data_IF_791430683827
#
_entry.id   IF_791430683827
#
_cell.length_a   1.000
_cell.length_b   1.000
_cell.length_c   1.000
_cell.angle_alpha   90.00
_cell.angle_beta   90.00
_cell.angle_gamma   90.00
#
_symmetry.space_group_name_H-M   'P 1'
#
loop_
_entity.id
_entity.type
_entity.pdbx_description
1 polymer ?
#
# COMPACT_ATOMS: atom_id res chain seq x y z
N UNK A 1 -1.61 1.82 -5.62
CA UNK A 1 -3.04 1.75 -6.07
C UNK A 1 -3.81 2.53 -5.46
N UNK A 2 -4.45 3.36 -5.08
CA UNK A 2 -5.92 3.50 -4.76
C UNK A 2 -6.98 2.56 -4.88
N UNK A 3 -7.66 1.93 -3.81
CA UNK A 3 -8.44 0.77 -4.55
C UNK A 3 -9.64 1.54 -4.64
N UNK A 4 -9.89 1.06 -5.79
CA UNK A 4 -11.01 1.69 -6.30
C UNK A 4 -12.30 1.34 -6.40
N UNK A 5 -12.70 1.23 -4.81
CA UNK A 5 -13.87 0.99 -4.01
C UNK A 5 -15.27 2.08 -3.98
N UNK A 6 -15.81 1.69 -5.21
CA UNK A 6 -16.93 2.69 -5.13
C UNK A 6 -16.92 4.34 -4.95
N UNK A 7 -17.77 4.48 -6.13
CA UNK A 7 -18.36 5.67 -6.72
C UNK A 7 -19.12 6.65 -5.85
N UNK A 8 -18.70 6.80 -4.29
CA UNK A 8 -19.51 7.32 -3.08
C UNK A 8 -18.09 8.18 -2.50
N UNK A 9 -16.93 8.13 -2.71
CA UNK A 9 -16.27 8.63 -1.84
C UNK A 9 -16.74 9.89 -1.35
N UNK A 10 -17.22 10.90 -1.88
CA UNK A 10 -17.35 12.74 -1.51
C UNK A 10 -18.72 12.89 -1.21
N UNK A 11 -19.51 12.02 -0.95
CA UNK A 11 -21.14 12.10 -0.62
C UNK A 11 -21.76 13.20 0.63
N UNK A 12 -20.51 13.11 1.62
CA UNK A 12 -20.64 13.83 2.90
C UNK A 12 -20.18 15.45 2.66
N UNK A 13 -19.60 15.49 1.51
CA UNK A 13 -18.78 16.70 0.78
C UNK A 13 -19.70 17.62 0.46
N UNK A 14 -19.23 19.10 0.66
CA UNK A 14 -20.48 20.39 -0.07
C UNK A 14 -19.44 20.06 -1.19
N UNK A 15 -20.17 20.69 -2.73
CA UNK A 15 -19.71 20.99 -3.93
C UNK A 15 -18.44 21.89 -3.63
N UNK A 16 -18.72 23.08 -2.82
CA UNK A 16 -17.77 24.08 -2.91
C UNK A 16 -16.43 23.31 -2.19
N UNK A 17 -16.39 23.03 -1.01
CA UNK A 17 -15.61 22.20 -0.73
C UNK A 17 -14.88 21.11 -1.17
N UNK A 18 -15.66 19.79 -2.36
CA UNK A 18 -14.91 19.51 -2.92
C UNK A 18 -14.19 20.22 -4.36
N UNK A 19 -15.00 21.27 -4.73
CA UNK A 19 -14.09 21.82 -6.10
C UNK A 19 -12.94 22.37 -5.47
N UNK A 20 -13.01 22.80 -4.80
CA UNK A 20 -11.70 23.33 -4.05
C UNK A 20 -10.25 22.58 -4.11
N UNK A 21 -10.66 21.66 -2.94
CA UNK A 21 -10.22 20.48 -2.92
C UNK A 21 -9.42 19.80 -3.98
N UNK A 22 -10.49 19.09 -5.06
CA UNK A 22 -9.87 18.80 -6.59
C UNK A 22 -9.05 19.85 -7.09
N UNK A 23 -9.13 21.08 -6.71
CA UNK A 23 -8.32 22.45 -7.46
C UNK A 23 -7.07 21.84 -6.74
N UNK A 24 -6.80 21.94 -5.53
CA UNK A 24 -5.66 22.06 -5.02
C UNK A 24 -4.99 20.35 -5.27
N UNK A 25 -5.73 19.79 -5.67
CA UNK A 25 -5.03 18.44 -5.49
C UNK A 25 -4.55 18.09 -7.09
N UNK A 26 -5.20 18.52 -8.31
CA UNK A 26 -4.68 19.04 -9.62
C UNK A 26 -3.27 20.10 -9.56
N UNK A 27 -2.78 20.17 -8.76
CA UNK A 27 -1.50 20.83 -8.53
C UNK A 27 -0.29 19.92 -8.24
N UNK A 28 -0.71 18.98 -7.83
CA UNK A 28 -0.09 18.08 -7.13
C UNK A 28 0.87 17.36 -7.74
N UNK A 29 2.64 17.21 -7.46
CA UNK A 29 3.30 16.73 -8.72
C UNK A 29 3.12 15.70 -8.78
N UNK A 30 2.71 14.68 -8.77
CA UNK A 30 2.53 12.73 -8.94
C UNK A 30 1.26 13.04 -10.31
N UNK A 31 0.27 13.56 -10.07
CA UNK A 31 -0.85 14.28 -10.71
C UNK A 31 -0.30 14.78 -12.16
N UNK A 32 0.69 15.92 -11.84
CA UNK A 32 1.25 16.91 -13.05
C UNK A 32 1.95 15.77 -13.69
N UNK A 33 3.08 15.14 -13.39
CA UNK A 33 4.12 13.96 -13.79
C UNK A 33 3.47 13.30 -14.83
N UNK A 34 2.19 12.49 -14.24
CA UNK A 34 1.64 11.70 -14.88
C UNK A 34 0.51 11.83 -16.13
N UNK A 35 0.15 13.53 -16.07
CA UNK A 35 -0.78 13.89 -17.27
C UNK A 35 0.01 15.23 -17.84
N UNK A 36 1.12 15.27 -18.16
CA UNK A 36 2.42 15.56 -18.65
C UNK A 36 3.34 14.44 -19.70
N UNK A 37 3.13 13.30 -18.88
CA UNK A 37 3.97 12.90 -20.00
C UNK A 37 3.00 11.42 -20.42
N UNK A 38 1.36 12.08 -20.59
CA UNK A 38 0.72 11.39 -21.46
C UNK A 38 1.26 10.32 -22.72
N UNK A 39 1.96 11.34 -23.68
CA UNK A 39 2.40 10.66 -24.54
C UNK A 39 3.24 9.57 -24.50
N UNK A 40 4.39 9.66 -23.81
CA UNK A 40 5.51 8.69 -23.46
C UNK A 40 4.70 7.59 -22.25
N UNK A 41 3.52 7.50 -22.26
CA UNK A 41 2.23 6.65 -21.34
C UNK A 41 1.64 5.61 -22.11
N UNK A 42 1.32 6.77 -23.60
CA UNK A 42 0.29 5.90 -24.36
C UNK A 42 1.22 5.49 -25.62
N UNK A 43 2.80 5.72 -25.94
CA UNK A 43 3.73 5.13 -26.66
C UNK A 43 4.22 3.55 -26.18
N UNK A 44 4.00 3.65 -25.23
CA UNK A 44 4.68 2.98 -24.63
C UNK A 44 3.70 0.96 -25.06
N UNK A 45 2.42 1.42 -25.48
CA UNK A 45 1.39 0.62 -25.32
C UNK A 45 1.00 -0.46 -24.10
N UNK A 46 1.63 0.06 -22.94
CA UNK A 46 0.92 -0.33 -21.47
C UNK A 46 -0.30 -0.20 -21.15
N UNK A 47 -1.24 1.03 -21.07
CA UNK A 47 -2.34 1.58 -21.05
C UNK A 47 -2.83 2.23 -22.41
N UNK A 48 -4.28 2.09 -23.04
CA UNK A 48 -4.85 2.85 -24.03
C UNK A 48 -5.43 4.60 -23.35
N UNK A 49 -6.09 5.17 -24.01
CA UNK A 49 -6.15 6.45 -23.69
C UNK A 49 -7.66 6.52 -22.35
N UNK A 50 -8.30 5.67 -22.81
CA UNK A 50 -9.24 5.38 -21.53
C UNK A 50 -9.14 4.66 -20.07
N UNK A 51 -7.79 3.74 -20.20
CA UNK A 51 -7.17 3.42 -18.91
C UNK A 51 -6.32 4.61 -18.75
N UNK A 52 -5.82 5.39 -19.20
CA UNK A 52 -5.37 6.34 -18.93
C UNK A 52 -5.75 7.53 -18.42
N UNK A 53 -6.63 8.19 -18.72
CA UNK A 53 -7.90 8.78 -17.81
C UNK A 53 -8.84 8.37 -16.45
N UNK A 54 -9.06 7.01 -16.60
CA UNK A 54 -9.31 6.33 -15.29
C UNK A 54 -8.07 6.10 -14.06
N UNK A 55 -7.22 6.24 -14.52
CA UNK A 55 -6.18 6.31 -13.42
C UNK A 55 -5.20 8.09 -13.21
N UNK A 56 -5.55 8.52 -14.77
CA UNK A 56 -5.34 10.01 -13.46
C UNK A 56 -7.21 10.50 -12.88
N UNK A 57 -7.75 10.01 -13.46
CA UNK A 57 -9.26 10.44 -12.20
C UNK A 57 -8.93 9.40 -10.44
N UNK A 58 -9.01 8.94 -10.80
CA UNK A 58 -8.36 7.97 -9.71
C UNK A 58 -7.32 9.08 -8.83
N UNK A 59 -6.01 9.35 -9.56
CA UNK A 59 -5.01 9.81 -8.69
C UNK A 59 -5.80 11.25 -8.06
N UNK A 60 -6.44 11.98 -8.77
CA UNK A 60 -7.18 12.92 -8.65
C UNK A 60 -7.89 12.78 -7.44
N UNK A 61 -8.93 11.86 -7.40
CA UNK A 61 -9.92 11.60 -6.43
C UNK A 61 -9.17 11.56 -4.87
N UNK A 62 -8.26 10.69 -4.97
CA UNK A 62 -7.14 10.24 -3.91
C UNK A 62 -6.28 11.72 -3.14
N UNK A 63 -5.93 12.34 -4.48
CA UNK A 63 -5.41 13.55 -3.83
C UNK A 63 -6.12 14.72 -3.16
N UNK A 64 -7.51 14.61 -4.10
CA UNK A 64 -8.52 14.82 -3.39
C UNK A 64 -9.37 14.78 -1.86
N UNK A 65 -9.14 13.66 -2.12
CA UNK A 65 -9.12 13.12 -0.27
C UNK A 65 -8.29 13.73 0.75
N UNK A 66 -6.90 13.54 0.21
CA UNK A 66 -6.02 14.30 0.92
C UNK A 66 -5.74 15.58 1.11
N UNK A 67 -6.21 16.21 0.57
CA UNK A 67 -6.43 17.90 0.72
C UNK A 67 -7.39 17.73 1.77
N UNK A 68 -8.89 17.29 1.67
CA UNK A 68 -9.91 17.21 2.76
C UNK A 68 -9.32 16.45 3.62
N UNK A 69 -8.58 16.09 4.18
CA UNK A 69 -7.91 15.71 5.26
C UNK A 69 -7.28 16.12 5.82
N UNK A 70 -6.36 17.01 5.50
CA UNK A 70 -5.46 18.06 6.04
C UNK A 70 -6.25 19.20 6.00
N UNK A 71 -7.55 19.75 5.55
CA UNK A 71 -7.75 20.68 6.46
C UNK A 71 -9.03 19.98 7.58
N UNK A 72 -9.35 19.20 7.54
CA UNK A 72 -9.74 18.28 9.05
C UNK A 72 -8.79 18.10 10.18
N UNK A 73 -7.27 18.36 9.65
CA UNK A 73 -6.33 18.08 10.51
C UNK A 73 -6.11 19.31 10.70
N UNK A 74 -6.38 20.81 10.46
CA UNK A 74 -6.04 22.06 10.63
C UNK A 74 -6.43 22.12 12.69
N UNK A 75 -5.52 22.77 13.16
CA UNK A 75 -5.39 23.08 14.22
C UNK A 75 -5.92 22.08 15.64
N UNK A 76 -5.98 21.07 15.13
CA UNK A 76 -5.77 19.26 16.09
C UNK A 76 -4.22 19.49 16.92
N UNK A 77 -4.42 18.70 17.75
CA UNK A 77 -3.05 18.13 18.66
C UNK A 77 -2.88 17.37 18.25
N UNK A 78 -1.28 16.38 18.48
CA UNK A 78 -0.69 15.32 18.18
C UNK A 78 -1.83 14.07 17.95
N UNK A 79 -2.22 13.17 17.15
CA UNK A 79 -2.97 12.45 17.89
C UNK A 79 -2.94 11.40 16.91
N UNK A 80 -3.58 9.84 17.90
CA UNK A 80 -3.10 8.22 17.27
C UNK A 80 -3.55 8.83 16.06
N UNK A 81 -3.17 7.87 15.06
CA UNK A 81 -3.64 7.35 13.97
C UNK A 81 -5.29 6.74 14.42
N UNK A 82 -5.38 5.95 14.73
CA UNK A 82 -7.19 5.68 15.73
C UNK A 82 -8.06 6.83 15.59
N UNK A 83 -7.66 7.87 16.34
CA UNK A 83 -8.25 9.02 16.82
C UNK A 83 -8.45 9.47 15.70
N UNK A 84 -7.60 10.13 14.61
CA UNK A 84 -7.82 11.03 13.60
C UNK A 84 -8.61 10.18 13.02
N UNK A 85 -8.68 8.88 12.49
CA UNK A 85 -9.87 7.90 11.55
C UNK A 85 -11.19 7.96 12.50
N UNK A 86 -11.45 8.28 13.67
CA UNK A 86 -12.78 8.96 14.27
C UNK A 86 -12.99 9.70 14.27
N UNK A 87 -11.68 10.68 14.11
CA UNK A 87 -12.72 12.22 13.53
C UNK A 87 -13.29 12.53 12.34
N UNK A 88 -12.00 11.84 11.59
CA UNK A 88 -12.72 11.95 9.84
C UNK A 88 -13.46 10.78 9.77
N UNK A 89 -14.92 11.26 9.28
CA UNK A 89 -15.81 10.49 9.34
C UNK A 89 -16.14 10.05 7.78
N UNK A 90 -16.09 11.19 7.00
CA UNK A 90 -16.48 11.33 5.59
C UNK A 90 -15.85 10.03 4.72
N UNK A 91 -14.41 9.56 5.33
CA UNK A 91 -13.80 8.99 4.45
C UNK A 91 -13.94 7.48 5.53
N UNK A 92 -13.16 6.19 4.65
CA UNK A 92 -13.18 4.80 5.19
C UNK A 92 -12.07 5.10 6.20
N UNK A 93 -11.71 4.52 7.49
CA UNK A 93 -10.59 4.83 8.33
C UNK A 93 -9.57 4.33 7.38
N UNK A 94 -9.36 3.75 6.55
CA UNK A 94 -7.97 2.83 6.11
C UNK A 94 -7.69 3.75 5.25
N UNK A 95 -8.69 4.54 4.51
CA UNK A 95 -8.02 5.42 3.84
C UNK A 95 -7.18 6.74 4.24
N UNK A 96 -8.08 7.19 5.48
CA UNK A 96 -7.62 8.29 6.59
C UNK A 96 -6.10 8.15 7.20
N UNK A 97 -6.44 6.39 7.64
CA UNK A 97 -4.44 6.40 8.00
C UNK A 97 -3.44 6.17 6.80
N UNK A 98 -4.06 5.75 5.47
CA UNK A 98 -3.01 5.55 4.27
C UNK A 98 -2.67 7.05 4.30
N UNK A 99 -3.18 7.72 4.26
CA UNK A 99 -2.95 9.44 3.62
C UNK A 99 -2.67 10.23 4.48
N UNK A 100 -2.66 9.82 6.36
CA UNK A 100 -1.73 10.69 7.03
C UNK A 100 -0.34 10.34 6.85
N UNK A 101 0.27 9.06 6.11
CA UNK A 101 1.39 8.62 5.72
C UNK A 101 1.50 8.92 4.75
N UNK A 102 0.99 9.08 3.67
CA UNK A 102 1.82 9.89 2.10
C UNK A 102 1.65 11.17 2.19
N UNK A 103 0.90 11.94 3.29
CA UNK A 103 0.93 13.27 3.45
C UNK A 103 1.86 13.79 4.47
N UNK A 104 2.48 12.84 5.26
CA UNK A 104 3.81 12.78 5.83
C UNK A 104 5.26 12.93 5.19
N UNK A 105 4.70 11.82 4.28
CA UNK A 105 5.90 12.04 3.40
C UNK A 105 5.90 13.13 2.33
N UNK A 106 4.96 13.17 2.32
CA UNK A 106 4.97 14.62 1.09
C UNK A 106 5.15 16.03 2.14
N UNK A 107 5.63 15.85 3.34
CA UNK A 107 5.84 17.27 4.58
C UNK A 107 4.79 17.75 4.83
N UNK A 108 3.83 17.63 4.67
CA UNK A 108 2.42 18.28 4.91
C UNK A 108 2.07 17.82 6.43
N UNK A 109 2.78 16.66 6.91
CA UNK A 109 2.56 15.83 8.55
C UNK A 109 3.20 15.50 9.31
N UNK A 110 3.72 16.18 10.64
CA UNK A 110 4.78 15.93 11.30
C UNK A 110 4.42 14.61 12.15
N UNK A 111 5.57 13.77 12.25
CA UNK A 111 5.18 12.29 13.26
C UNK A 111 6.22 12.45 14.38
N UNK A 112 5.10 12.43 15.68
CA UNK A 112 5.91 12.51 17.12
C UNK A 112 6.53 11.06 17.37
N UNK A 113 7.17 10.79 18.02
CA UNK A 113 7.30 9.26 18.65
C UNK A 113 7.66 9.29 19.97
N UNK A 114 6.73 8.78 21.36
CA UNK A 114 7.20 8.81 22.46
C UNK A 114 8.01 7.35 22.13
N UNK A 115 8.59 7.23 23.11
CA UNK A 115 9.28 5.72 23.41
C UNK A 115 9.29 5.54 25.02
N UNK A 116 8.50 4.75 25.58
CA UNK A 116 8.43 4.27 27.24
C UNK A 116 9.24 2.42 27.30
N UNK A 117 10.15 2.91 28.27
CA UNK A 117 11.00 1.95 28.13
C UNK A 117 10.32 0.67 29.65
N UNK A 118 10.37 -0.16 29.52
CA UNK A 118 10.00 -1.11 30.74
C UNK A 118 10.68 -1.94 31.12
N UNK A 119 11.28 -2.77 32.09
CA UNK A 119 12.18 -3.66 32.90
C UNK A 119 11.27 -4.41 33.00
N UNK A 120 11.30 -5.97 32.15
CA UNK A 120 10.72 -7.06 32.33
C UNK A 120 11.31 -8.19 32.65
N UNK A 121 11.78 -8.80 33.83
CA UNK A 121 12.01 -10.08 34.12
C UNK A 121 11.40 -11.27 32.96
N UNK A 122 12.39 -12.18 31.72
CA UNK A 122 12.03 -12.77 31.12
C UNK A 122 12.73 -14.38 31.48
N UNK A 123 12.44 -15.21 31.25
CA UNK A 123 12.93 -16.48 31.33
C UNK A 123 13.43 -16.83 30.33
N UNK A 124 14.76 -16.51 29.76
CA UNK A 124 15.39 -16.80 28.40
C UNK A 124 16.45 -18.36 28.56
N UNK A 125 15.60 -19.86 28.11
CA UNK A 125 16.44 -21.00 28.21
C UNK A 125 16.73 -21.12 30.22
N UNK A 126 16.04 -20.94 30.67
CA UNK A 126 16.19 -20.93 31.92
C UNK A 126 16.35 -20.11 33.07
N UNK A 127 16.85 -19.35 32.78
CA UNK A 127 17.77 -18.25 33.72
C UNK A 127 16.64 -16.83 33.39
N UNK A 128 16.65 -16.07 34.75
CA UNK A 128 15.63 -15.23 34.85
C UNK A 128 16.76 -13.83 34.25
N UNK A 129 16.28 -13.46 33.14
CA UNK A 129 17.25 -11.86 32.57
C UNK A 129 16.66 -11.33 32.77
N UNK A 130 16.85 -9.52 33.48
CA UNK A 130 15.94 -8.35 33.13
C UNK A 130 16.49 -8.23 31.77
N UNK A 131 14.83 -8.06 31.12
CA UNK A 131 15.08 -7.41 29.91
C UNK A 131 14.52 -6.27 29.33
N UNK A 132 15.09 -4.57 28.89
CA UNK A 132 14.46 -3.80 28.31
C UNK A 132 13.75 -3.66 27.35
N UNK A 133 12.01 -3.62 27.69
CA UNK A 133 11.06 -3.71 26.45
C UNK A 133 10.94 -2.38 26.27
N UNK A 134 11.25 -1.88 24.80
CA UNK A 134 10.90 -0.77 24.17
C UNK A 134 9.42 -0.67 23.82
N UNK A 135 8.62 0.27 23.85
CA UNK A 135 7.36 0.28 23.64
C UNK A 135 7.39 1.64 22.63
N UNK A 136 6.51 1.92 21.54
CA UNK A 136 6.71 3.31 20.77
C UNK A 136 5.69 3.72 20.50
N UNK A 137 5.38 4.84 20.33
CA UNK A 137 3.90 5.45 20.24
C UNK A 137 4.26 6.80 19.76
N UNK A 138 3.62 6.40 18.55
CA UNK A 138 3.35 7.70 17.19
C UNK A 138 2.26 8.17 17.45
N UNK A 139 2.51 10.06 16.88
CA UNK A 139 1.31 10.55 16.79
C UNK A 139 2.11 11.44 15.46
N UNK A 140 0.72 11.87 14.95
CA UNK A 140 0.26 13.00 13.87
C UNK A 140 -0.21 13.99 13.93
N UNK A 141 0.31 15.37 13.31
CA UNK A 141 -0.11 16.60 13.49
C UNK A 141 0.07 17.20 12.00
N UNK A 142 -0.57 18.11 11.63
CA UNK A 142 -0.57 19.17 10.38
C UNK A 142 0.43 19.77 11.04
N UNK A 143 1.67 19.97 10.13
CA UNK A 143 2.32 20.77 10.22
C UNK A 143 2.15 22.52 9.75
N UNK A 144 2.81 23.20 10.49
CA UNK A 144 2.59 24.68 10.57
C UNK A 144 3.33 24.70 8.75
N UNK A 145 2.56 25.53 7.88
CA UNK A 145 3.16 25.80 6.58
C UNK A 145 3.08 26.49 6.47
N UNK A 146 4.77 27.08 5.94
CA UNK A 146 4.68 28.11 5.64
C UNK A 146 4.42 28.73 4.15
N UNK A 147 4.30 29.88 3.54
CA UNK A 147 4.22 30.59 2.44
C UNK A 147 5.11 29.93 1.20
N UNK A 148 6.25 29.69 1.61
CA UNK A 148 7.28 28.90 0.37
C UNK A 148 7.13 27.59 0.89
N UNK A 149 6.56 27.22 1.05
CA UNK A 149 6.19 25.58 1.52
C UNK A 149 6.08 24.82 -0.09
N UNK A 150 7.15 23.79 -0.33
CA UNK A 150 6.93 22.92 -1.73
C UNK A 150 6.38 21.40 -0.67
N UNK A 151 5.92 21.11 -1.51
CA UNK A 151 5.79 19.86 -1.14
C UNK A 151 6.77 18.78 -1.55
N UNK A 152 7.03 17.68 -0.88
CA UNK A 152 8.34 16.78 -1.04
C UNK A 152 7.58 15.51 -2.10
N UNK A 153 8.70 15.16 -3.09
CA UNK A 153 8.51 14.46 -4.35
C UNK A 153 8.76 12.87 -3.56
N UNK A 154 8.25 11.69 -4.01
CA UNK A 154 8.64 10.50 -3.65
C UNK A 154 10.35 10.39 -4.50
N UNK A 155 10.70 9.88 -3.38
CA UNK A 155 11.90 9.68 -4.23
C UNK A 155 11.68 7.91 -5.43
N UNK A 156 12.73 7.49 -6.13
CA UNK A 156 12.71 6.27 -6.96
C UNK A 156 12.82 5.33 -5.68
N UNK A 157 12.19 4.10 -6.25
CA UNK A 157 12.08 3.11 -5.63
C UNK A 157 13.72 2.07 -5.45
N UNK A 158 14.80 2.57 -6.60
CA UNK A 158 15.85 2.92 -6.25
C UNK A 158 16.57 2.81 -4.86
N UNK A 159 16.14 3.83 -3.79
CA UNK A 159 16.53 3.97 -2.56
C UNK A 159 15.99 2.58 -1.68
N UNK A 160 14.93 1.87 -1.55
CA UNK A 160 14.50 1.00 -1.26
C UNK A 160 15.66 -0.41 -1.35
N UNK A 161 16.10 -0.41 -3.15
CA UNK A 161 16.88 -1.52 -3.25
C UNK A 161 18.16 -1.10 -2.83
N UNK A 162 18.85 -0.08 -3.04
CA UNK A 162 20.38 0.43 -2.24
C UNK A 162 20.34 0.44 -1.00
N UNK A 163 19.42 0.32 0.11
CA UNK A 163 18.97 -0.06 0.97
C UNK A 163 19.22 -1.26 1.79
N UNK A 164 19.34 -2.10 0.74
CA UNK A 164 18.49 -3.81 0.63
C UNK A 164 17.75 -4.72 1.41
N UNK A 165 16.49 -3.40 1.53
CA UNK A 165 15.66 -4.44 2.35
C UNK A 165 14.32 -4.69 0.88
N UNK A 166 14.91 -4.33 -0.39
CA UNK A 166 14.23 -5.00 -1.51
C UNK A 166 13.99 -6.21 -1.29
N UNK A 167 13.18 -6.79 -1.91
CA UNK A 167 12.49 -9.03 -2.09
C UNK A 167 12.34 -8.75 -3.72
N UNK A 168 12.51 -7.50 -4.31
CA UNK A 168 12.52 -8.01 -5.76
C UNK A 168 11.26 -8.67 -6.70
N UNK A 169 9.68 -7.86 -5.80
CA UNK A 169 8.58 -8.20 -5.70
C UNK A 169 8.07 -8.01 -7.24
N UNK A 170 8.53 -7.20 -8.14
CA UNK A 170 8.27 -6.34 -9.58
C UNK A 170 7.11 -5.75 -9.33
N UNK A 171 6.75 -5.17 -8.51
CA UNK A 171 5.18 -4.44 -8.23
C UNK A 171 5.57 -2.96 -8.81
N UNK A 172 7.18 -2.03 -8.27
CA UNK A 172 7.26 -0.99 -9.50
C UNK A 172 7.53 -1.29 -10.90
N UNK A 173 8.03 -2.50 -11.39
CA UNK A 173 7.78 -2.63 -12.66
C UNK A 173 6.45 -2.42 -13.91
N UNK A 174 5.58 -3.08 -12.58
CA UNK A 174 4.32 -3.43 -12.99
C UNK A 174 3.45 -2.37 -12.86
N UNK A 175 3.60 -1.07 -11.76
CA UNK A 175 3.47 0.31 -11.53
C UNK A 175 3.71 1.24 -12.56
N UNK A 176 4.82 1.10 -13.25
CA UNK A 176 5.58 2.17 -13.81
C UNK A 176 4.59 2.37 -15.09
N UNK A 177 4.43 3.74 -15.19
CA UNK A 177 3.61 3.83 -16.55
C UNK A 177 4.34 3.89 -17.86
N UNK A 178 5.42 4.11 -17.58
CA UNK A 178 6.30 4.70 -18.87
C UNK A 178 7.33 3.11 -19.11
N UNK A 179 7.00 2.03 -18.07
CA UNK A 179 7.94 0.73 -17.99
C UNK A 179 9.10 1.14 -17.83
N UNK A 180 9.70 2.08 -17.20
CA UNK A 180 11.17 2.54 -17.26
C UNK A 180 12.07 1.60 -15.80
N UNK A 181 11.25 0.48 -15.57
CA UNK A 181 12.23 0.12 -14.22
C UNK A 181 12.04 -1.88 -14.57
N UNK A 182 12.70 -2.46 -14.73
CA UNK A 182 13.46 -3.92 -15.22
C UNK A 182 13.66 -4.49 -13.77
N UNK A 183 12.94 -5.60 -13.12
CA UNK A 183 13.36 -6.42 -11.69
C UNK A 183 13.65 -7.81 -12.09
N UNK A 184 14.56 -8.44 -11.70
CA UNK A 184 15.13 -9.91 -11.58
C UNK A 184 15.34 -10.41 -10.63
N UNK A 185 15.82 -11.39 -10.15
CA UNK A 185 16.01 -12.04 -9.09
C UNK A 185 16.77 -11.52 -8.41
N UNK A 186 18.18 -10.83 -8.90
CA UNK A 186 19.07 -10.38 -8.43
C UNK A 186 19.33 -9.26 -8.42
N UNK A 187 18.54 -8.27 -9.16
CA UNK A 187 18.49 -6.61 -9.89
C UNK A 187 17.33 -5.82 -9.95
N UNK A 188 17.30 -5.08 -9.61
CA UNK A 188 16.47 -3.49 -10.18
C UNK A 188 16.75 -2.39 -10.97
N UNK A 189 16.87 -2.53 -12.11
CA UNK A 189 17.25 -1.25 -12.96
C UNK A 189 16.07 -0.45 -13.57
N UNK A 190 16.70 1.39 -13.38
CA UNK A 190 15.61 2.15 -13.79
C UNK A 190 16.74 2.65 -15.05
N UNK A 191 15.99 2.77 -15.97
CA UNK A 191 16.21 3.52 -17.42
C UNK A 191 15.81 5.14 -17.17
N UNK A 192 16.82 6.00 -16.51
CA UNK A 192 16.67 7.16 -16.14
C UNK A 192 16.71 8.39 -17.61
N UNK A 193 16.90 7.66 -19.14
CA UNK A 193 15.97 8.30 -20.29
C UNK A 193 14.61 8.21 -20.15
N UNK A 194 14.33 7.40 -19.56
CA UNK A 194 12.93 7.21 -20.02
C UNK A 194 11.84 7.22 -18.29
N UNK A 195 12.13 7.52 -17.39
CA UNK A 195 11.84 7.35 -16.06
C UNK A 195 11.53 8.87 -16.07
N UNK A 196 10.36 8.94 -16.23
CA UNK A 196 9.43 10.74 -15.56
C UNK A 196 9.50 11.16 -14.40
N UNK A 197 10.08 10.67 -13.84
CA UNK A 197 10.55 10.81 -11.88
C UNK A 197 9.41 10.69 -10.85
N UNK A 198 7.91 9.91 -11.29
CA UNK A 198 6.83 10.33 -10.96
C UNK A 198 6.68 9.89 -9.63
N UNK A 199 7.70 9.22 -9.25
CA UNK A 199 7.84 8.64 -7.74
C UNK A 199 6.79 7.56 -7.37
N UNK A 200 5.66 7.04 -8.72
CA UNK A 200 4.50 5.92 -8.48
C UNK A 200 5.35 4.93 -7.78
N UNK A 201 6.07 4.49 -8.35
CA UNK A 201 7.27 2.90 -7.98
C UNK A 201 7.74 2.82 -6.40
N UNK A 202 7.62 4.33 -5.49
CA UNK A 202 8.08 4.47 -4.42
C UNK A 202 6.53 4.02 -3.39
N UNK A 203 5.69 4.77 -3.69
CA UNK A 203 4.44 5.31 -3.43
C UNK A 203 3.89 3.95 -3.24
N UNK A 204 4.44 2.95 -3.64
CA UNK A 204 3.07 1.32 -3.80
C UNK A 204 4.02 0.61 -2.78
N UNK A 205 5.73 0.82 -3.16
CA UNK A 205 6.25 -0.22 -2.86
C UNK A 205 6.05 -1.00 -0.92
N UNK A 206 5.51 -1.94 -0.57
CA UNK A 206 5.87 -2.17 0.66
C UNK A 206 6.60 -2.49 1.73
N UNK A 207 8.14 -1.87 1.36
CA UNK A 207 9.41 -1.59 1.89
C UNK A 207 9.42 -0.23 2.09
N UNK A 208 8.80 0.78 1.53
CA UNK A 208 8.89 2.38 2.07
C UNK A 208 8.09 2.56 3.00
N UNK A 209 8.14 4.02 2.70
CA UNK A 209 7.68 4.83 4.19
C UNK A 209 6.79 4.13 4.73
N UNK A 210 6.98 3.28 5.67
CA UNK A 210 6.03 2.50 6.90
C UNK A 210 4.62 1.74 6.34
N UNK A 211 4.48 1.66 5.10
CA UNK A 211 3.49 1.11 4.67
C UNK A 211 3.09 0.12 5.73
N UNK A 212 4.09 -0.89 6.39
CA UNK A 212 3.50 -2.08 7.81
C UNK A 212 3.02 -1.70 8.64
N UNK A 213 3.24 -0.04 9.08
CA UNK A 213 2.98 0.80 10.38
C UNK A 213 1.03 0.88 9.77
N UNK A 214 1.08 1.31 8.86
CA UNK A 214 -0.36 1.64 8.38
C UNK A 214 -1.03 0.50 8.44
N UNK A 215 -0.69 -0.55 7.79
CA UNK A 215 -1.27 -2.12 7.94
C UNK A 215 -1.52 -2.31 8.91
N UNK A 216 -0.62 -1.98 10.27
CA UNK A 216 -1.07 -2.87 11.38
C UNK A 216 -2.09 -1.65 12.05
N UNK A 217 -2.48 -0.52 11.77
CA UNK A 217 -3.12 0.07 12.66
C UNK A 217 -4.52 0.15 11.47
N UNK A 218 -4.41 0.25 10.20
CA UNK A 218 -5.74 -0.14 9.31
C UNK A 218 -6.62 -1.89 9.81
N UNK A 219 -6.03 -2.51 10.63
CA UNK A 219 -5.89 -3.76 11.36
C UNK A 219 -6.37 -3.76 12.60
N UNK A 220 -6.64 -2.87 13.16
CA UNK A 220 -6.82 -2.20 14.66
C UNK A 220 -7.74 -1.64 14.55
N UNK A 221 -8.25 -0.68 13.97
CA UNK A 221 -9.46 0.09 13.55
C UNK A 221 -11.08 -0.71 12.38
N UNK A 222 -10.10 -1.89 12.10
CA UNK A 222 -11.68 -2.92 11.33
C UNK A 222 -11.79 -3.57 12.59
N UNK A 223 -13.16 -3.33 12.54
CA UNK A 223 -13.88 -4.18 13.68
C UNK A 223 -14.51 -5.31 13.26
N UNK A 224 -14.14 -6.06 11.87
CA UNK A 224 -14.54 -6.92 11.62
C UNK A 224 -13.28 -8.22 11.70
N UNK A 225 -11.87 -7.47 12.03
CA UNK A 225 -11.23 -8.43 12.35
C UNK A 225 -10.55 -8.76 13.89
N UNK A 226 -10.45 -9.78 14.46
CA UNK A 226 -9.45 -9.92 15.74
C UNK A 226 -8.06 -9.25 15.75
N UNK A 227 -7.60 -9.02 16.42
CA UNK A 227 -5.96 -8.46 16.58
C UNK A 227 -5.32 -9.05 17.03
N UNK A 228 -4.12 -9.58 16.52
CA UNK A 228 -3.15 -10.66 17.78
C UNK A 228 -1.94 -9.90 17.17
N UNK A 229 -0.79 -9.56 18.01
CA UNK A 229 0.18 -9.18 17.89
C UNK A 229 1.56 -10.20 17.35
N UNK A 230 1.06 -11.46 17.14
CA UNK A 230 2.19 -12.25 16.15
C UNK A 230 1.30 -12.59 15.32
N UNK A 231 0.10 -12.50 14.64
CA UNK A 231 -0.19 -12.88 13.51
C UNK A 231 -0.95 -11.87 12.53
N UNK A 232 -0.91 -10.52 13.33
CA UNK A 232 -1.44 -9.72 12.85
C UNK A 232 -3.57 -9.67 12.77
N UNK A 233 -4.12 -8.76 12.01
CA UNK A 233 -5.84 -8.66 11.65
C UNK A 233 -5.84 -10.36 11.49
N UNK A 234 -6.77 -10.80 11.97
CA UNK A 234 -7.70 -12.16 11.11
C UNK A 234 -9.25 -12.27 11.76
N UNK A 235 -10.17 -12.89 10.58
CA UNK A 235 -11.50 -13.28 11.15
C UNK A 235 -11.60 -14.48 11.42
N UNK A 236 -10.99 -15.48 11.24
CA UNK A 236 -11.03 -17.02 11.97
C UNK A 236 -9.58 -17.53 11.00
N UNK A 237 -9.46 -18.62 12.13
CA UNK A 237 -8.05 -19.79 11.82
C UNK A 237 -8.61 -20.78 12.13
N UNK A 238 -8.08 -21.92 10.50
CA UNK A 238 -8.64 -22.84 10.50
C UNK A 238 -7.25 -23.94 10.69
N UNK A 239 -7.55 -25.33 10.66
CA UNK A 239 -6.51 -26.56 10.09
C UNK A 239 -7.30 -27.44 9.28
N UNK A 240 -6.67 -27.29 8.27
CA UNK A 240 -7.57 -28.44 7.00
C UNK A 240 -7.03 -28.68 5.57
N UNK A 241 -6.86 -30.18 5.27
CA UNK A 241 -6.12 -30.90 4.40
C UNK A 241 -7.10 -30.89 2.88
N UNK A 242 -6.94 -31.17 1.93
CA UNK A 242 -7.43 -31.91 1.00
C UNK A 242 -8.26 -32.98 1.02
N UNK A 243 -9.17 -33.13 0.40
CA UNK A 243 -9.83 -34.35 -0.04
C UNK A 243 -10.05 -35.28 -1.55
N UNK A 244 -9.38 -34.58 -1.92
CA UNK A 244 -9.15 -34.76 -3.33
C UNK A 244 -7.81 -35.64 -4.23
N UNK A 245 -7.80 -36.74 -4.04
CA UNK A 245 -6.86 -37.93 -4.68
C UNK A 245 -5.73 -36.89 -5.66
N UNK A 246 -5.80 -36.50 -6.26
CA UNK A 246 -5.32 -35.99 -7.53
C UNK A 246 -4.60 -35.24 -6.81
N UNK A 247 -4.84 -34.07 -6.09
CA UNK A 247 -4.11 -33.09 -5.21
C UNK A 247 -3.23 -33.52 -3.90
N UNK A 248 -3.38 -34.39 -3.33
CA UNK A 248 -2.86 -35.12 -2.62
C UNK A 248 -1.59 -35.90 -3.37
N UNK A 249 -1.37 -36.13 -4.36
CA UNK A 249 0.04 -36.81 -5.24
C UNK A 249 0.81 -35.87 -4.99
N UNK A 250 -0.10 -34.29 -5.47
CA UNK A 250 1.43 -33.50 -5.74
C UNK A 250 1.27 -31.93 -4.83
N UNK A 251 0.66 -32.20 -4.00
CA UNK A 251 0.13 -30.91 -3.30
C UNK A 251 1.37 -30.45 -2.00
N UNK A 252 1.40 -28.98 -2.00
CA UNK A 252 2.44 -28.89 -0.59
C UNK A 252 1.24 -29.14 0.53
N UNK A 253 2.17 -29.46 1.83
CA UNK A 253 1.53 -29.33 2.98
C UNK A 253 -0.47 -30.16 2.43
N UNK A 254 -1.00 -29.53 2.74
CA UNK A 254 -2.43 -29.57 3.13
C UNK A 254 -3.00 -29.66 1.96
N UNK A 255 -2.51 -29.01 1.01
CA UNK A 255 -3.03 -28.61 -0.67
C UNK A 255 -4.67 -27.94 -0.69
N UNK A 256 -4.35 -27.21 0.62
CA UNK A 256 -5.66 -26.10 0.89
C UNK A 256 -5.64 -25.65 -0.03
N UNK A 257 -5.05 -24.37 -0.94
CA UNK A 257 -4.37 -23.74 -1.61
C UNK A 257 -4.82 -24.12 -3.17
N UNK A 258 -4.98 -25.03 -3.76
CA UNK A 258 -5.07 -25.52 -5.29
C UNK A 258 -6.47 -26.34 -4.60
N UNK A 259 -7.22 -26.64 -3.64
CA UNK A 259 -8.26 -27.47 -3.17
C UNK A 259 -9.58 -26.14 -3.91
N UNK A 260 -9.04 -25.33 -2.82
CA UNK A 260 -9.96 -23.92 -3.20
C UNK A 260 -9.86 -23.37 -4.42
N UNK A 261 -8.78 -23.45 -5.14
CA UNK A 261 -8.99 -22.41 -5.97
C UNK A 261 -9.37 -23.43 -7.21
N UNK A 262 -9.19 -24.86 -7.72
CA UNK A 262 -10.09 -25.96 -8.19
C UNK A 262 -11.44 -25.38 -7.88
N UNK A 263 -12.15 -25.14 -6.32
CA UNK A 263 -13.41 -25.20 -6.46
C UNK A 263 -13.88 -24.02 -6.95
N UNK A 264 -13.13 -22.85 -6.94
CA UNK A 264 -13.39 -21.24 -7.31
C UNK A 264 -13.72 -20.99 -9.03
N UNK A 265 -12.80 -21.81 -10.15
CA UNK A 265 -13.05 -22.03 -11.04
C UNK A 265 -14.26 -23.44 -11.55
N UNK A 266 -14.21 -24.64 -10.64
CA UNK A 266 -15.46 -25.29 -10.54
C UNK A 266 -16.87 -24.67 -10.78
N UNK A 267 -17.16 -23.38 -9.75
CA UNK A 267 -17.97 -22.81 -9.18
C UNK A 267 -18.24 -21.35 -10.33
N UNK A 268 -17.65 -21.41 -10.86
CA UNK A 268 -17.44 -19.81 -11.97
C UNK A 268 -18.04 -18.79 -10.66
N UNK A 269 -16.41 -19.11 -9.74
CA UNK A 269 -16.60 -17.81 -9.31
C UNK A 269 -15.23 -16.71 -9.35
N UNK A 270 -14.66 -17.42 -10.34
CA UNK A 270 -14.01 -16.31 -11.24
C UNK A 270 -13.67 -16.89 -12.38
N UNK A 271 -12.93 -15.70 -13.21
CA UNK A 271 -13.15 -16.90 -14.76
C UNK A 271 -11.65 -17.01 -14.82
N UNK A 272 -10.49 -16.56 -14.34
CA UNK A 272 -8.97 -17.29 -14.19
C UNK A 272 -8.60 -17.20 -12.78
N UNK A 273 -7.34 -17.87 -12.81
CA UNK A 273 -6.24 -17.83 -11.44
C UNK A 273 -5.10 -17.52 -11.87
N UNK A 274 -4.64 -16.34 -11.35
CA UNK A 274 -2.76 -16.45 -11.35
C UNK A 274 -2.17 -17.04 -10.53
N UNK A 275 -1.29 -18.36 -10.85
CA UNK A 275 -1.06 -19.52 -10.11
C UNK A 275 0.66 -19.28 -10.34
N UNK A 276 1.28 -19.92 -9.71
CA UNK A 276 3.06 -20.19 -9.94
C UNK A 276 3.06 -21.71 -10.21
N UNK A 277 3.65 -22.51 -11.60
CA UNK A 277 4.49 -23.55 -11.55
C UNK A 277 5.84 -23.23 -11.61
N UNK A 278 6.47 -24.52 -11.86
CA UNK A 278 7.57 -24.98 -12.15
C UNK A 278 8.03 -24.43 -13.54
N UNK A 279 9.11 -23.86 -13.61
CA UNK A 279 10.17 -22.97 -14.98
C UNK A 279 10.42 -24.82 -14.86
N UNK A 280 11.24 -25.21 -16.46
CA UNK A 280 11.91 -26.16 -16.84
C UNK A 280 12.97 -26.00 -15.37
N UNK A 281 13.63 -25.21 -14.98
CA UNK A 281 14.26 -24.82 -14.13
C UNK A 281 14.01 -25.01 -12.64
N UNK A 282 13.70 -26.27 -12.05
CA UNK A 282 13.14 -26.92 -10.95
C UNK A 282 12.86 -25.52 -9.52
N UNK A 283 14.03 -24.42 -9.65
CA UNK A 283 14.20 -23.84 -8.71
C UNK A 283 13.73 -22.33 -8.97
N UNK A 284 13.00 -22.23 -10.13
CA UNK A 284 12.78 -20.96 -10.75
C UNK A 284 11.05 -21.68 -10.55
N UNK A 285 10.37 -20.43 -10.00
CA UNK A 285 9.21 -20.02 -10.59
C UNK A 285 8.44 -19.48 -11.66
N UNK A 286 7.50 -20.14 -12.76
CA UNK A 286 6.82 -19.22 -13.16
C UNK A 286 5.29 -18.90 -13.12
N UNK A 287 4.80 -17.05 -13.30
CA UNK A 287 3.73 -17.17 -12.97
C UNK A 287 2.86 -17.80 -14.27
N UNK A 288 1.68 -18.21 -13.82
CA UNK A 288 0.38 -18.82 -15.08
C UNK A 288 -0.59 -18.62 -14.96
N UNK A 289 -1.58 -18.00 -15.68
CA UNK A 289 -2.74 -17.55 -15.76
C UNK A 289 -4.09 -19.17 -15.84
N UNK A 290 -4.64 -19.69 -15.28
CA UNK A 290 -5.48 -21.42 -15.39
C UNK A 290 -6.59 -21.03 -15.08
N UNK A 291 -7.53 -21.19 -16.43
CA UNK A 291 -8.51 -21.10 -16.89
C UNK A 291 -9.50 -22.28 -17.06
N UNK A 292 -8.94 -23.19 -16.98
CA UNK A 292 -9.49 -24.60 -16.94
C UNK A 292 -9.07 -25.84 -16.20
#
# INVERSE_FOLDING_TARGET
>A
MVEIENNKLFTKISPKELMEATYQASVNFQVRAFFEAKSEILDNGKYDENQFYEILDSMIDAETERKLVLERLKGLDPLFLEEIAKEIKEFPAANVIRDIFYLKEQGYVDEYIEVKVKKITKKIKGVEKEVEVKSYFYRYQLKPLKDDFIENYFDPVSLVFDSGVCCNCGWCSSVCPVDAITVTADTLEIDDEICMKCGICYSVCSKSFSIEQAGKSIMKVDKSLTFSDKINGYKNAYSASTTNEEIKKVRQDGGIVTALLEFLLEKKLVDAIVAVKHADDLWRPEPVIVDD
#
